data_IF_660962272962
#
_entry.id   IF_660962272962
#
_cell.length_a   1.000
_cell.length_b   1.000
_cell.length_c   1.000
_cell.angle_alpha   90.00
_cell.angle_beta   90.00
_cell.angle_gamma   90.00
#
_symmetry.space_group_name_H-M   'P 1'
#
loop_
_entity.id
_entity.type
_entity.pdbx_description
1 polymer ?
#
# COMPACT_ATOMS: atom_id res chain seq x y z
N UNK A 1 -2.33 8.31 6.36
CA UNK A 1 -3.20 6.67 6.00
C UNK A 1 -3.23 6.18 7.37
N UNK A 2 -4.69 5.64 7.24
CA UNK A 2 -4.90 4.68 8.63
C UNK A 2 -6.11 3.68 7.97
N UNK A 3 -6.33 2.44 8.88
CA UNK A 3 -7.39 1.59 8.60
C UNK A 3 -8.71 2.12 8.21
N UNK A 4 -9.48 1.71 7.81
CA UNK A 4 -11.10 2.18 7.09
C UNK A 4 -11.01 3.60 6.57
N UNK A 5 -9.89 3.66 6.04
CA UNK A 5 -9.89 5.01 4.65
C UNK A 5 -10.40 3.92 4.01
N UNK A 6 -11.47 5.04 2.84
CA UNK A 6 -11.83 4.62 1.22
C UNK A 6 -10.62 4.69 0.61
N UNK A 7 -10.25 3.64 -0.34
CA UNK A 7 -10.25 3.03 -1.33
C UNK A 7 -11.14 2.95 -3.20
N UNK A 8 -10.57 3.78 -3.83
CA UNK A 8 -10.74 3.41 -5.16
C UNK A 8 -10.02 3.09 -6.17
N UNK A 9 -10.35 1.80 -6.86
CA UNK A 9 -9.18 0.87 -7.23
C UNK A 9 -9.87 0.72 -8.66
N UNK A 10 -8.51 1.32 -9.32
CA UNK A 10 -8.33 0.70 -10.92
C UNK A 10 -7.89 -0.38 -11.55
N UNK A 11 -8.28 -1.24 -12.15
CA UNK A 11 -7.68 -2.16 -12.52
C UNK A 11 -6.83 -1.99 -14.06
N UNK A 12 -5.44 -1.91 -14.02
CA UNK A 12 -4.88 -2.43 -15.32
C UNK A 12 -5.35 -3.18 -16.48
N UNK A 13 -5.89 -3.07 -17.54
CA UNK A 13 -6.37 -3.24 -18.60
C UNK A 13 -7.66 -3.67 -18.67
N UNK A 14 -8.63 -2.81 -17.81
CA UNK A 14 -9.85 -2.84 -17.73
C UNK A 14 -10.38 -1.41 -16.98
N UNK A 15 -9.95 -0.60 -17.77
CA UNK A 15 -10.01 1.35 -17.47
C UNK A 15 -11.37 1.66 -17.27
N UNK A 16 -12.54 0.59 -17.64
CA UNK A 16 -13.93 1.32 -16.98
C UNK A 16 -14.56 0.48 -15.53
N UNK A 17 -13.58 -0.30 -14.74
CA UNK A 17 -14.13 -1.17 -13.89
C UNK A 17 -13.40 0.00 -12.81
N UNK A 18 -14.38 0.16 -12.12
CA UNK A 18 -13.89 1.01 -10.45
C UNK A 18 -14.47 -0.10 -9.49
N UNK A 19 -13.48 -0.20 -8.39
CA UNK A 19 -13.75 -1.08 -7.59
C UNK A 19 -13.10 -0.08 -5.75
N UNK A 20 -14.47 -0.87 -5.16
CA UNK A 20 -14.51 -0.04 -3.95
C UNK A 20 -13.90 -1.09 -2.88
N UNK A 21 -13.23 0.11 -2.30
CA UNK A 21 -12.30 -1.07 -0.77
C UNK A 21 -12.09 0.46 0.25
N UNK A 22 -11.55 -0.42 1.05
CA UNK A 22 -11.26 0.45 2.41
C UNK A 22 -9.78 -0.21 2.50
N UNK A 23 -8.66 0.61 3.66
CA UNK A 23 -7.50 -0.25 3.84
C UNK A 23 -8.01 -0.71 5.08
N UNK A 24 -7.63 -2.07 5.10
CA UNK A 24 -7.31 -3.08 6.09
C UNK A 24 -6.70 -2.46 7.75
N UNK A 25 -4.95 -2.57 6.79
CA UNK A 25 -4.38 -2.21 7.47
C UNK A 25 -3.00 -1.90 7.17
N UNK A 26 -1.72 -1.60 7.64
CA UNK A 26 -0.70 -0.84 7.54
C UNK A 26 0.53 -1.92 8.03
N UNK A 27 1.23 -1.81 7.53
CA UNK A 27 2.55 -3.12 7.97
C UNK A 27 3.77 -2.20 8.61
N UNK A 28 3.59 -0.99 9.74
CA UNK A 28 4.35 -0.45 10.09
C UNK A 28 5.97 -0.83 10.71
N UNK A 29 6.05 -2.34 10.20
CA UNK A 29 7.68 -2.98 10.21
C UNK A 29 7.84 -4.01 11.44
N UNK A 30 7.62 -4.79 11.10
CA UNK A 30 8.87 -6.22 11.74
C UNK A 30 9.51 -7.13 10.68
N UNK A 31 10.77 -6.91 10.48
CA UNK A 31 11.97 -7.40 9.51
C UNK A 31 12.49 -6.52 9.21
N UNK A 32 12.94 -5.28 9.25
CA UNK A 32 13.97 -4.41 8.89
C UNK A 32 14.98 -3.87 10.35
N UNK A 33 14.54 -4.41 11.46
CA UNK A 33 15.25 -4.33 12.39
C UNK A 33 16.22 -5.10 12.73
N UNK A 34 16.30 -6.67 12.01
CA UNK A 34 17.24 -7.67 12.09
C UNK A 34 18.12 -8.27 11.42
N UNK A 35 18.98 -7.05 10.44
CA UNK A 35 20.33 -7.00 10.00
C UNK A 35 21.06 -7.33 11.04
N UNK A 36 22.03 -8.57 11.75
CA UNK A 36 22.44 -8.36 13.10
C UNK A 36 24.11 -7.77 12.37
N UNK A 37 24.41 -7.05 10.72
CA UNK A 37 25.73 -6.34 10.56
C UNK A 37 24.99 -5.36 9.88
N UNK A 38 25.57 -3.90 10.16
CA UNK A 38 25.39 -2.98 9.46
C UNK A 38 26.49 -3.38 8.09
N UNK A 39 26.17 -3.26 7.34
CA UNK A 39 27.50 -2.86 6.21
C UNK A 39 28.44 -2.34 6.68
N UNK A 40 30.02 -2.79 7.09
CA UNK A 40 31.30 -2.21 7.15
C UNK A 40 31.27 -0.86 5.89
N UNK A 41 31.00 -0.22 5.23
CA UNK A 41 31.41 0.97 4.62
C UNK A 41 32.72 1.64 5.29
N UNK A 42 33.50 1.49 5.16
CA UNK A 42 34.51 2.32 6.24
C UNK A 42 35.27 3.26 5.24
N UNK A 43 34.41 4.12 4.21
CA UNK A 43 34.86 4.83 3.47
C UNK A 43 33.28 6.40 3.20
N UNK A 44 32.53 6.12 4.39
CA UNK A 44 31.67 7.45 4.93
C UNK A 44 30.72 7.87 3.50
N UNK A 45 30.38 6.84 2.87
CA UNK A 45 28.76 7.08 1.50
C UNK A 45 27.86 6.71 2.85
N UNK A 46 26.95 7.96 2.33
CA UNK A 46 25.53 8.17 3.08
C UNK A 46 24.65 7.31 1.65
N UNK A 47 23.87 6.36 1.69
CA UNK A 47 23.31 5.63 0.87
C UNK A 47 21.60 5.70 1.69
N UNK A 48 20.75 6.88 1.03
CA UNK A 48 19.36 7.03 1.20
C UNK A 48 18.72 5.61 0.66
N UNK A 49 18.51 5.07 2.21
CA UNK A 49 17.35 3.39 1.56
C UNK A 49 16.07 4.08 1.46
N UNK A 50 14.73 3.68 0.09
CA UNK A 50 13.54 4.26 0.17
C UNK A 50 12.88 3.01 1.24
N UNK A 51 12.59 3.15 2.32
CA UNK A 51 11.88 2.53 3.52
C UNK A 51 10.07 2.13 2.60
N UNK A 52 9.63 1.13 2.58
CA UNK A 52 8.41 1.04 1.74
C UNK A 52 7.38 0.66 2.96
N UNK A 53 6.36 0.76 2.95
CA UNK A 53 5.06 0.50 3.91
C UNK A 53 3.89 -0.23 3.00
N UNK A 54 4.46 -1.56 3.17
CA UNK A 54 2.88 -2.23 2.90
C UNK A 54 1.65 -1.82 3.78
N UNK A 55 0.46 -1.70 2.43
CA UNK A 55 -0.86 -1.29 2.81
C UNK A 55 -1.58 -2.43 2.24
N UNK A 56 -2.42 -3.04 2.82
CA UNK A 56 -3.56 -4.23 2.83
C UNK A 56 -5.10 -3.49 2.59
N UNK A 57 -5.31 -3.77 1.56
CA UNK A 57 -6.35 -2.80 0.58
C UNK A 57 -7.45 -4.34 1.06
N UNK A 58 -8.58 -3.98 1.20
CA UNK A 58 -10.01 -5.23 1.42
C UNK A 58 -11.23 -4.66 0.22
N UNK A 59 -11.54 -4.81 -0.94
CA UNK A 59 -12.82 -4.59 -1.24
C UNK A 59 -13.89 -4.62 -0.73
N UNK A 60 -15.05 -3.77 -0.90
CA UNK A 60 -16.22 -3.88 -0.19
C UNK A 60 -17.30 -4.89 -0.94
N UNK A 61 -16.97 -4.84 -2.08
CA UNK A 61 -17.77 -6.11 -2.49
C UNK A 61 -17.52 -7.40 -3.27
N UNK A 62 -18.02 -8.04 -3.63
CA UNK A 62 -17.24 -9.47 -5.05
C UNK A 62 -17.11 -8.64 -6.30
N UNK A 63 -16.54 -9.01 -6.89
CA UNK A 63 -16.07 -8.64 -8.30
C UNK A 63 -17.07 -9.19 -9.23
N UNK A 64 -17.58 -8.02 -9.85
CA UNK A 64 -18.95 -8.42 -10.84
C UNK A 64 -18.68 -10.08 -11.37
N UNK A 65 -19.48 -10.15 -12.15
CA UNK A 65 -19.98 -12.05 -12.88
C UNK A 65 -19.28 -11.38 -13.87
N UNK A 66 -18.09 -12.41 -14.52
CA UNK A 66 -17.75 -12.32 -16.04
C UNK A 66 -16.09 -11.50 -15.84
N UNK A 67 -16.01 -11.35 -14.51
CA UNK A 67 -14.55 -10.33 -14.10
C UNK A 67 -14.20 -11.43 -13.47
N UNK A 68 -12.61 -11.83 -14.31
CA UNK A 68 -11.53 -12.57 -13.75
C UNK A 68 -10.07 -11.42 -13.29
N UNK A 69 -10.12 -11.18 -12.41
CA UNK A 69 -8.61 -10.62 -12.11
C UNK A 69 -7.81 -11.57 -11.33
N UNK A 70 -6.74 -11.95 -11.48
CA UNK A 70 -5.96 -12.79 -11.10
C UNK A 70 -4.95 -12.33 -10.29
N UNK A 71 -4.49 -13.21 -9.08
CA UNK A 71 -2.99 -12.81 -8.68
C UNK A 71 -2.17 -12.17 -9.46
N UNK A 72 -1.45 -11.03 -8.87
CA UNK A 72 -0.22 -10.42 -9.90
C UNK A 72 -0.30 -9.46 -11.20
N UNK A 73 -1.75 -9.53 -10.90
CA UNK A 73 -2.42 -7.83 -11.78
C UNK A 73 -2.34 -6.70 -11.12
N UNK A 74 -1.85 -6.08 -12.07
CA UNK A 74 -1.36 -4.28 -11.46
C UNK A 74 -2.73 -3.91 -11.04
N UNK A 75 -3.08 -2.75 -10.42
CA UNK A 75 -3.86 -1.75 -10.41
C UNK A 75 -3.78 -0.52 -9.77
N UNK A 76 -4.17 0.62 -9.75
CA UNK A 76 -3.76 2.00 -9.10
C UNK A 76 -4.89 2.33 -8.45
N UNK A 77 -4.45 1.98 -7.07
CA UNK A 77 -4.89 2.43 -5.96
C UNK A 77 -5.19 3.77 -5.64
N UNK A 78 -6.20 4.55 -5.33
CA UNK A 78 -6.14 6.17 -4.40
C UNK A 78 -7.12 6.16 -3.30
N UNK A 79 -6.39 6.36 -2.03
CA UNK A 79 -6.90 6.41 -1.20
C UNK A 79 -7.19 7.89 -0.66
N UNK A 80 -8.47 8.06 -0.03
CA UNK A 80 -8.92 9.71 0.41
C UNK A 80 -8.34 10.02 1.99
N UNK A 81 -7.70 10.67 1.94
CA UNK A 81 -6.35 10.97 3.49
C UNK A 81 -7.24 12.32 3.56
N UNK A 82 -8.12 12.24 4.99
CA UNK A 82 -8.60 13.59 5.23
C UNK A 82 -7.15 13.65 6.58
N UNK A 83 -7.05 15.24 6.08
CA UNK A 83 -5.72 15.99 7.31
C UNK A 83 -6.21 15.08 8.48
N UNK A 84 -5.20 14.75 9.82
CA UNK A 84 -5.44 14.96 10.87
C UNK A 84 -5.63 16.01 11.05
N UNK A 85 -6.82 16.33 12.10
CA UNK A 85 -6.46 17.71 12.42
C UNK A 85 -5.87 17.74 13.33
N UNK A 86 -4.96 18.40 13.38
CA UNK A 86 -4.00 19.00 14.19
C UNK A 86 -4.39 19.07 15.91
N UNK A 87 -4.00 18.41 16.93
CA UNK A 87 -4.50 18.98 18.34
C UNK A 87 -3.48 20.45 18.59
N UNK A 88 -3.22 21.23 18.88
CA UNK A 88 -2.35 22.34 18.86
C UNK A 88 -1.45 21.97 20.40
#
# INVERSE_FOLDING_TARGET
MRPGQAVTIRVDGQPRLKLSGHVDSLQYGTGARFSLLPPENAVGNYVKVVQRVPVKIILDAPLPPGLDISPGMSVVPEVRVKPATGEH
#
